data_IF_224487285634
#
_entry.id   IF_224487285634
#
_cell.length_a   1.000
_cell.length_b   1.000
_cell.length_c   1.000
_cell.angle_alpha   90.00
_cell.angle_beta   90.00
_cell.angle_gamma   90.00
#
_symmetry.space_group_name_H-M   'P 1'
#
loop_
_entity.id
_entity.type
_entity.pdbx_description
1 polymer ?
#
# COMPACT_ATOMS: atom_id res chain seq x y z
N UNK A 1 -0.50 9.81 -33.11
CA UNK A 1 0.05 8.13 -33.36
C UNK A 1 0.80 8.10 -31.79
N UNK A 2 0.48 7.70 -30.84
CA UNK A 2 1.03 7.38 -29.74
C UNK A 2 2.10 6.38 -29.83
N UNK A 3 3.12 7.32 -29.18
CA UNK A 3 4.57 6.16 -28.50
C UNK A 3 3.73 4.76 -29.25
N UNK A 4 4.55 3.37 -29.60
CA UNK A 4 4.19 2.11 -28.65
C UNK A 4 5.44 1.34 -27.96
N UNK A 5 6.27 2.46 -27.97
CA UNK A 5 7.66 2.01 -26.89
C UNK A 5 7.08 1.90 -25.14
N UNK A 6 6.86 0.77 -24.32
CA UNK A 6 6.74 1.04 -23.45
C UNK A 6 8.25 0.61 -23.08
N UNK A 7 8.77 2.23 -22.28
CA UNK A 7 9.90 1.64 -21.74
C UNK A 7 10.61 0.76 -20.01
N UNK A 8 10.52 -0.73 -20.08
CA UNK A 8 10.74 -1.94 -18.91
C UNK A 8 12.05 -1.77 -18.60
N UNK A 9 12.14 -1.35 -17.36
CA UNK A 9 13.75 -0.76 -17.04
C UNK A 9 14.02 -1.71 -15.83
N UNK A 10 12.80 -2.60 -15.42
CA UNK A 10 12.72 -3.22 -13.71
C UNK A 10 12.27 -4.57 -14.93
N UNK A 11 13.25 -5.62 -14.09
CA UNK A 11 12.75 -7.15 -14.42
C UNK A 11 11.82 -7.73 -13.76
N UNK A 12 10.75 -8.52 -13.81
CA UNK A 12 9.62 -9.16 -12.62
C UNK A 12 10.17 -9.16 -11.57
N UNK A 13 11.47 -9.83 -11.27
CA UNK A 13 12.00 -9.93 -10.19
C UNK A 13 12.44 -8.53 -9.17
N UNK A 14 12.63 -7.32 -9.80
CA UNK A 14 12.89 -6.07 -9.50
C UNK A 14 11.30 -5.59 -8.94
N UNK A 15 10.46 -5.86 -9.87
CA UNK A 15 8.85 -5.76 -9.28
C UNK A 15 8.67 -5.97 -8.29
N UNK A 16 9.14 -7.40 -8.06
CA UNK A 16 8.83 -7.64 -7.32
C UNK A 16 9.20 -7.50 -5.46
N UNK A 17 10.44 -7.58 -5.74
CA UNK A 17 11.28 -6.61 -4.38
C UNK A 17 10.66 -5.42 -3.71
N UNK A 18 10.07 -5.04 -4.82
CA UNK A 18 9.72 -3.06 -4.94
C UNK A 18 8.03 -3.42 -4.02
N UNK A 19 7.60 -4.07 -4.53
CA UNK A 19 6.15 -4.75 -4.28
C UNK A 19 6.48 -5.32 -2.86
N UNK A 20 7.07 -6.32 -2.52
CA UNK A 20 7.17 -6.75 -0.84
C UNK A 20 7.91 -5.82 0.20
N UNK A 21 8.85 -4.93 -0.80
CA UNK A 21 9.36 -3.78 0.64
C UNK A 21 8.44 -3.07 0.64
N UNK A 22 7.53 -2.43 -0.26
CA UNK A 22 6.25 -1.61 -0.09
C UNK A 22 5.07 -2.28 1.31
N UNK A 23 5.02 -3.36 1.13
CA UNK A 23 4.18 -4.07 2.21
C UNK A 23 4.62 -4.05 3.22
N UNK A 24 5.69 -4.60 3.57
CA UNK A 24 6.82 -4.24 4.23
C UNK A 24 6.06 -2.95 5.21
N UNK A 25 6.57 -1.94 4.68
CA UNK A 25 7.18 -0.43 4.92
C UNK A 25 5.27 -0.10 5.42
N UNK A 26 4.47 -0.37 4.78
CA UNK A 26 3.15 -0.35 4.94
C UNK A 26 2.81 -0.94 6.25
N UNK A 27 2.57 -2.32 6.67
CA UNK A 27 2.81 -2.94 7.82
C UNK A 27 3.71 -2.75 9.15
N UNK A 28 4.91 -2.44 8.91
CA UNK A 28 5.77 -1.83 10.25
C UNK A 28 5.75 -0.58 10.47
N UNK A 29 6.00 0.15 9.09
CA UNK A 29 6.27 1.61 9.27
C UNK A 29 4.55 2.91 9.11
N UNK A 30 3.72 1.90 8.61
CA UNK A 30 2.11 2.80 8.52
C UNK A 30 2.53 4.19 7.77
N UNK A 31 1.41 4.59 7.76
CA UNK A 31 1.23 6.03 7.21
C UNK A 31 0.61 7.01 8.22
N UNK A 32 0.67 8.12 8.20
CA UNK A 32 0.35 9.43 8.75
C UNK A 32 -1.13 9.83 7.97
N UNK A 33 -2.05 9.95 8.67
CA UNK A 33 -3.28 10.38 7.87
C UNK A 33 -3.73 11.24 9.18
N UNK A 34 -4.22 12.84 8.26
CA UNK A 34 -4.62 13.82 9.03
C UNK A 34 -6.10 14.06 8.70
N UNK A 35 -6.58 13.00 8.23
CA UNK A 35 -8.38 13.12 7.92
C UNK A 35 -9.11 12.35 8.92
N UNK A 36 -9.38 12.73 10.22
CA UNK A 36 -9.88 11.38 10.57
C UNK A 36 -10.84 10.56 10.25
N UNK A 37 -11.74 10.86 9.66
CA UNK A 37 -12.69 10.17 9.03
C UNK A 37 -12.50 8.77 7.82
N UNK A 38 -11.36 9.08 7.15
CA UNK A 38 -10.17 8.09 6.83
C UNK A 38 -9.66 6.76 7.67
N UNK A 39 -8.92 7.25 9.01
CA UNK A 39 -8.32 6.93 9.81
C UNK A 39 -9.88 5.92 10.62
N UNK A 40 -11.34 6.45 10.64
CA UNK A 40 -12.01 5.57 11.40
C UNK A 40 -12.35 4.34 10.39
N UNK A 41 -13.15 4.83 9.26
CA UNK A 41 -13.14 4.15 7.81
C UNK A 41 -11.91 2.64 7.48
N UNK A 42 -10.48 3.19 8.02
CA UNK A 42 -9.51 2.09 8.12
C UNK A 42 -9.71 0.88 9.54
N UNK A 43 -9.46 1.84 10.37
CA UNK A 43 -9.55 1.31 11.80
C UNK A 43 -11.21 0.21 11.78
N UNK A 44 -12.07 0.63 11.31
CA UNK A 44 -13.39 -0.17 11.16
C UNK A 44 -13.26 -1.47 10.20
N UNK A 45 -12.19 -1.34 9.12
CA UNK A 45 -11.81 -2.22 8.14
C UNK A 45 -10.71 -3.31 8.91
N UNK A 46 -10.48 -2.96 9.95
CA UNK A 46 -9.44 -3.94 10.68
C UNK A 46 -7.73 -3.69 11.04
N UNK A 47 -7.99 -2.48 10.16
CA UNK A 47 -6.39 -1.85 10.80
C UNK A 47 -6.06 -1.72 11.87
N UNK A 48 -4.83 -1.51 12.17
CA UNK A 48 -4.23 -1.36 13.38
C UNK A 48 -4.34 0.14 13.02
N UNK A 49 -4.25 1.12 14.56
CA UNK A 49 -4.25 2.46 14.07
C UNK A 49 -3.82 2.97 15.70
N UNK A 50 -2.40 3.49 15.50
CA UNK A 50 -2.08 4.33 16.86
C UNK A 50 -2.03 5.80 16.31
N UNK A 51 -3.07 6.56 16.71
CA UNK A 51 -2.82 8.14 17.21
C UNK A 51 -3.34 8.22 15.40
N UNK A 52 -2.25 9.17 14.81
CA UNK A 52 -3.10 9.39 13.11
C UNK A 52 -2.09 8.46 12.36
N UNK A 53 -1.78 7.32 13.05
CA UNK A 53 -0.77 6.81 12.30
C UNK A 53 -1.22 4.97 11.92
N UNK A 54 -1.37 4.75 10.78
CA UNK A 54 -2.56 3.24 10.34
C UNK A 54 -1.42 2.59 9.91
N UNK A 55 -1.41 1.02 10.54
CA UNK A 55 -0.53 -0.29 9.55
C UNK A 55 -1.33 -0.99 8.81
N UNK A 56 -0.92 -0.99 8.14
CA UNK A 56 -1.81 -2.14 7.24
C UNK A 56 -1.49 -3.54 6.92
N UNK A 57 -2.18 -4.54 6.89
CA UNK A 57 -2.24 -5.72 6.91
C UNK A 57 -1.85 -6.33 5.12
N UNK A 58 -0.86 -6.84 4.91
CA UNK A 58 -0.50 -6.81 3.31
C UNK A 58 -1.70 -7.84 2.76
N UNK A 59 -2.48 -8.67 3.13
CA UNK A 59 -3.83 -9.25 2.50
C UNK A 59 -4.90 -8.24 2.30
N UNK A 60 -4.74 -7.29 3.17
CA UNK A 60 -5.61 -6.08 2.90
C UNK A 60 -5.36 -5.09 1.68
N UNK A 61 -4.28 -5.10 1.72
CA UNK A 61 -3.93 -4.12 0.25
C UNK A 61 -3.77 -4.88 -0.98
N UNK A 62 -3.20 -6.00 -0.77
CA UNK A 62 -3.47 -6.82 -1.75
C UNK A 62 -4.71 -7.31 -2.03
N UNK A 63 -5.87 -7.29 -1.60
CA UNK A 63 -6.96 -7.58 -2.14
C UNK A 63 -7.44 -7.01 -3.08
N UNK A 64 -7.71 -7.60 -4.05
CA UNK A 64 -8.39 -7.39 -5.20
C UNK A 64 -9.83 -6.73 -4.84
N UNK A 65 -9.71 -5.44 -5.22
CA UNK A 65 -11.15 -4.59 -4.63
C UNK A 65 -12.48 -4.67 -5.71
N UNK A 66 -12.82 -5.26 -5.21
CA UNK A 66 -14.55 -5.32 -6.17
C UNK A 66 -14.05 -4.95 -7.25
#
# INVERSE_FOLDING_TARGET
MASQVSLRVLTEDHIMDVHNSSLRLLQEVGIEIEYQPAIDILRNAGQKVEGNRVFFDPDFVEKKGL
#
